data_IF_560533269250
#
_entry.id   IF_560533269250
#
_cell.length_a   1.000
_cell.length_b   1.000
_cell.length_c   1.000
_cell.angle_alpha   90.00
_cell.angle_beta   90.00
_cell.angle_gamma   90.00
#
_symmetry.space_group_name_H-M   'P 1'
#
loop_
_entity.id
_entity.type
_entity.pdbx_description
1 polymer ?
#
# COMPACT_ATOMS: atom_id res chain seq x y z
N UNK A 1 23.32 -17.46 -28.56
CA UNK A 1 22.44 -16.35 -27.79
C UNK A 1 22.80 -15.34 -26.49
N UNK A 2 23.14 -14.44 -26.63
CA UNK A 2 23.79 -13.74 -25.57
C UNK A 2 22.46 -13.06 -24.80
N UNK A 3 22.86 -13.70 -22.74
CA UNK A 3 21.43 -13.71 -22.65
C UNK A 3 21.58 -11.77 -21.97
N UNK A 4 20.44 -11.49 -21.98
CA UNK A 4 20.65 -9.82 -22.30
C UNK A 4 20.93 -9.72 -20.41
N UNK A 5 21.67 -8.72 -19.80
CA UNK A 5 21.74 -8.52 -18.72
C UNK A 5 20.56 -7.86 -18.20
N UNK A 6 20.31 -8.57 -17.02
CA UNK A 6 19.10 -7.57 -16.55
C UNK A 6 19.36 -6.42 -15.76
N UNK A 7 17.85 -5.37 -16.15
CA UNK A 7 18.24 -4.00 -16.13
C UNK A 7 17.53 -4.20 -14.62
N UNK A 8 18.04 -3.57 -13.44
CA UNK A 8 17.94 -3.46 -12.22
C UNK A 8 17.74 -2.02 -11.49
N UNK A 9 16.93 -1.64 -10.43
CA UNK A 9 17.10 -0.23 -10.42
C UNK A 9 16.80 -0.68 -8.60
N UNK A 10 17.80 0.20 -8.10
CA UNK A 10 17.56 0.17 -6.99
C UNK A 10 17.41 1.08 -6.24
N UNK A 11 16.21 1.83 -5.26
CA UNK A 11 15.41 3.15 -4.85
C UNK A 11 15.82 3.12 -3.47
N UNK A 12 16.53 4.31 -3.00
CA UNK A 12 16.71 4.69 -1.58
C UNK A 12 18.30 5.32 -1.57
N UNK A 13 18.40 5.75 -0.35
CA UNK A 13 19.39 6.70 0.10
C UNK A 13 20.78 6.28 0.60
N UNK A 14 20.17 5.20 1.67
CA UNK A 14 20.77 5.02 2.73
C UNK A 14 22.03 3.64 2.07
N UNK A 15 22.67 2.87 3.45
CA UNK A 15 23.73 2.43 3.62
C UNK A 15 23.13 0.85 3.06
N UNK A 16 21.87 0.37 3.56
CA UNK A 16 21.13 -0.51 3.21
C UNK A 16 20.99 -0.95 1.58
N UNK A 17 20.59 1.02 1.27
CA UNK A 17 20.16 0.40 -0.36
C UNK A 17 22.28 0.23 -1.30
N UNK A 18 23.36 0.98 -0.50
CA UNK A 18 24.34 0.45 -1.08
C UNK A 18 24.07 -1.44 -1.49
N UNK A 19 24.53 -1.30 0.06
CA UNK A 19 24.72 -2.85 0.30
C UNK A 19 23.69 -3.67 -0.64
N UNK A 20 22.36 -3.60 -1.05
CA UNK A 20 21.49 -4.32 -2.38
C UNK A 20 22.23 -4.06 -3.56
N UNK A 21 22.97 -2.56 -3.61
CA UNK A 21 23.61 -2.67 -4.99
C UNK A 21 24.54 -3.30 -5.46
N UNK A 22 25.77 -3.87 -4.28
CA UNK A 22 26.58 -4.16 -4.77
C UNK A 22 26.41 -5.36 -5.04
N UNK A 23 25.16 -6.41 -4.14
CA UNK A 23 24.98 -7.32 -4.56
C UNK A 23 23.92 -7.42 -6.25
N UNK A 24 23.54 -6.61 -6.30
CA UNK A 24 22.79 -6.88 -7.48
C UNK A 24 23.78 -6.92 -8.58
N UNK A 25 25.66 -5.67 -8.27
CA UNK A 25 26.39 -6.04 -9.56
C UNK A 25 27.18 -7.26 -9.22
N UNK A 26 27.19 -7.89 -8.38
CA UNK A 26 28.23 -9.05 -7.62
C UNK A 26 26.93 -10.66 -8.46
N UNK A 27 25.93 -10.40 -8.49
CA UNK A 27 24.91 -11.41 -9.19
C UNK A 27 24.75 -10.96 -10.65
N UNK A 28 25.84 -10.20 -11.46
CA UNK A 28 25.60 -10.23 -13.18
C UNK A 28 24.57 -8.94 -13.63
N UNK A 29 23.80 -8.32 -12.92
CA UNK A 29 22.76 -7.60 -13.23
C UNK A 29 23.39 -5.88 -13.36
N UNK A 30 22.66 -5.41 -14.23
CA UNK A 30 23.01 -4.37 -14.64
C UNK A 30 22.20 -3.19 -13.62
N UNK A 31 22.67 -2.56 -13.03
CA UNK A 31 22.19 -1.01 -12.43
C UNK A 31 21.97 0.02 -13.50
N UNK A 32 20.22 -0.13 -13.15
CA UNK A 32 20.29 1.25 -14.07
C UNK A 32 19.36 2.56 -12.57
N UNK A 33 19.55 3.70 -13.23
CA UNK A 33 19.32 5.18 -12.80
C UNK A 33 17.93 4.76 -13.27
N UNK A 34 17.04 5.71 -11.94
CA UNK A 34 15.14 5.63 -12.19
C UNK A 34 14.99 7.27 -12.30
N UNK A 35 15.28 7.47 -13.45
CA UNK A 35 14.77 9.20 -13.94
C UNK A 35 13.21 9.30 -14.09
N UNK A 36 12.39 8.52 -14.10
CA UNK A 36 10.99 8.47 -14.13
C UNK A 36 10.45 6.98 -14.08
N UNK A 37 8.86 7.01 -14.09
CA UNK A 37 8.08 6.13 -13.69
C UNK A 37 8.49 4.97 -15.16
N UNK A 38 9.00 5.62 -16.43
CA UNK A 38 9.08 4.85 -17.89
C UNK A 38 10.37 4.17 -18.15
N UNK A 39 11.00 4.18 -16.62
CA UNK A 39 12.55 3.81 -16.78
C UNK A 39 11.74 2.05 -17.18
N UNK A 40 12.68 1.49 -17.81
CA UNK A 40 12.95 0.20 -18.25
C UNK A 40 13.53 -0.70 -17.65
N UNK A 41 13.21 -1.31 -16.64
CA UNK A 41 13.65 -2.35 -15.48
C UNK A 41 13.09 -3.81 -15.67
N UNK A 42 13.58 -4.69 -15.56
CA UNK A 42 13.18 -5.77 -15.23
C UNK A 42 12.93 -6.33 -13.77
N UNK A 43 13.40 -5.52 -13.11
CA UNK A 43 12.75 -5.19 -11.28
C UNK A 43 13.42 -4.12 -10.78
N UNK A 44 12.90 -3.41 -9.70
CA UNK A 44 13.13 -2.61 -8.52
C UNK A 44 12.88 -2.86 -7.26
N UNK A 45 14.28 -3.05 -6.51
CA UNK A 45 14.35 -2.87 -5.07
C UNK A 45 13.92 -1.56 -4.34
N UNK A 46 13.37 -1.42 -3.77
CA UNK A 46 12.27 -0.25 -2.82
C UNK A 46 12.84 -0.65 -1.74
N UNK A 47 14.22 0.24 -0.35
CA UNK A 47 14.46 0.34 0.48
C UNK A 47 13.80 1.34 1.58
N UNK A 48 12.53 0.58 2.27
CA UNK A 48 12.25 1.47 3.42
C UNK A 48 10.21 1.62 2.61
N UNK A 49 9.68 2.04 3.38
CA UNK A 49 8.31 2.03 3.28
C UNK A 49 7.72 3.47 2.61
N UNK A 50 7.96 3.92 2.68
CA UNK A 50 8.14 5.66 2.11
C UNK A 50 8.32 5.39 0.40
N UNK A 51 9.69 4.72 -0.20
CA UNK A 51 10.21 4.46 -0.97
C UNK A 51 9.02 3.80 -1.80
N UNK A 52 9.17 2.47 -1.00
CA UNK A 52 7.88 1.59 -1.27
C UNK A 52 6.56 2.13 -1.73
N UNK A 53 5.98 2.28 -0.90
CA UNK A 53 4.82 3.36 -1.34
C UNK A 53 4.85 4.24 -2.18
N UNK A 54 5.80 5.13 -2.99
CA UNK A 54 5.90 5.89 -3.77
C UNK A 54 6.34 5.24 -5.04
N UNK A 55 7.08 3.92 -4.94
CA UNK A 55 7.06 3.01 -6.13
C UNK A 55 5.79 2.40 -6.78
N UNK A 56 5.25 2.18 -5.59
CA UNK A 56 3.66 1.18 -5.93
C UNK A 56 2.65 1.88 -6.46
N UNK A 57 2.63 3.29 -6.05
CA UNK A 57 1.76 4.51 -6.64
C UNK A 57 2.43 5.12 -8.21
N UNK A 58 3.86 4.76 -8.47
CA UNK A 58 4.41 5.08 -9.71
C UNK A 58 5.00 4.10 -10.29
N UNK A 59 4.07 2.84 -10.79
CA UNK A 59 5.10 1.40 -10.97
C UNK A 59 6.56 1.51 -11.91
N UNK A 60 7.36 1.15 -11.77
CA UNK A 60 7.92 0.49 -12.59
C UNK A 60 7.39 -0.24 -14.59
N UNK A 61 8.18 -0.39 -15.00
CA UNK A 61 7.71 -1.40 -15.49
C UNK A 61 8.12 -2.80 -15.51
N UNK A 62 8.86 -3.16 -14.55
CA UNK A 62 9.24 -4.49 -14.00
C UNK A 62 8.53 -4.62 -12.62
N UNK A 63 8.95 -5.74 -12.18
CA UNK A 63 8.26 -6.30 -10.74
C UNK A 63 9.07 -5.14 -9.32
N UNK A 64 7.95 -4.83 -8.49
CA UNK A 64 8.58 -4.09 -7.51
C UNK A 64 9.25 -5.24 -6.10
N UNK A 65 10.12 -4.98 -5.65
CA UNK A 65 10.89 -6.23 -4.90
C UNK A 65 11.09 -5.04 -3.51
N UNK A 66 9.94 -5.07 -2.36
CA UNK A 66 10.29 -4.35 -1.06
C UNK A 66 11.26 -5.16 -0.32
N UNK A 67 11.69 -4.19 0.55
CA UNK A 67 13.06 -4.18 1.76
C UNK A 67 12.79 -3.31 2.47
N UNK A 68 12.98 -3.92 4.04
CA UNK A 68 13.51 -3.30 4.81
C UNK A 68 11.86 -2.55 5.29
N UNK A 69 10.82 -3.01 4.46
CA UNK A 69 9.38 -3.10 5.18
C UNK A 69 8.72 -3.70 6.35
N UNK A 70 7.73 -3.46 7.58
CA UNK A 70 6.88 -3.99 8.28
C UNK A 70 6.53 -5.56 7.58
N UNK A 71 5.68 -5.25 6.16
CA UNK A 71 5.22 -6.28 6.02
C UNK A 71 5.63 -6.30 4.41
N UNK A 72 5.13 -7.25 3.80
CA UNK A 72 5.42 -7.48 2.34
C UNK A 72 6.65 -7.44 1.58
N UNK A 73 7.65 -7.48 2.98
CA UNK A 73 9.04 -7.13 2.55
C UNK A 73 9.85 -8.00 3.05
N UNK A 74 11.54 -7.73 2.54
CA UNK A 74 12.44 -8.89 2.71
C UNK A 74 13.02 -7.93 3.12
N UNK A 75 13.70 -8.86 4.08
CA UNK A 75 15.06 -7.50 5.13
C UNK A 75 16.16 -7.84 4.22
N UNK A 76 17.22 -6.87 4.44
CA UNK A 76 18.05 -6.63 3.81
C UNK A 76 19.55 -7.63 3.78
N UNK A 77 19.21 -8.69 4.80
CA UNK A 77 20.55 -9.57 4.86
C UNK A 77 19.74 -10.85 3.92
N UNK A 78 18.35 -10.83 3.76
CA UNK A 78 17.42 -12.27 3.53
C UNK A 78 17.38 -11.65 1.93
N UNK A 79 17.51 -10.33 1.00
CA UNK A 79 17.18 -10.12 -0.18
C UNK A 79 19.09 -10.05 -0.90
N UNK A 80 19.65 -9.73 0.14
CA UNK A 80 21.15 -9.83 -0.24
C UNK A 80 21.58 -11.28 -0.49
N UNK A 81 21.14 -12.12 0.34
CA UNK A 81 21.57 -13.69 -0.16
C UNK A 81 21.01 -14.40 -0.91
N UNK A 82 19.76 -14.00 -0.78
CA UNK A 82 18.66 -14.40 -2.17
C UNK A 82 18.82 -14.01 -3.86
N UNK A 83 19.85 -13.19 -4.09
CA UNK A 83 19.64 -12.08 -5.05
C UNK A 83 19.40 -13.17 -6.37
N UNK A 84 20.07 -13.83 -6.31
CA UNK A 84 20.09 -14.98 -7.75
C UNK A 84 18.35 -15.88 -7.59
N UNK A 85 18.16 -16.06 -6.25
CA UNK A 85 16.76 -16.35 -6.50
C UNK A 85 15.50 -15.88 -6.40
N UNK A 86 15.58 -14.29 -6.45
CA UNK A 86 15.27 -13.39 -6.67
C UNK A 86 15.04 -12.41 -8.21
N UNK A 87 16.18 -12.90 -8.81
CA UNK A 87 16.08 -12.91 -10.63
C UNK A 87 15.15 -14.11 -10.81
N UNK A 88 15.41 -14.92 -10.50
CA UNK A 88 15.03 -16.17 -11.01
C UNK A 88 13.39 -16.44 -10.44
N UNK A 89 12.98 -15.72 -9.67
CA UNK A 89 11.93 -15.64 -9.46
C UNK A 89 10.76 -14.43 -10.30
N UNK A 90 11.78 -14.09 -11.12
CA UNK A 90 11.03 -12.92 -12.08
C UNK A 90 10.70 -13.34 -13.46
N UNK A 91 10.94 -15.21 -13.65
CA UNK A 91 10.57 -15.72 -14.72
C UNK A 91 9.90 -17.28 -14.41
N UNK A 92 10.28 -17.19 -13.24
CA UNK A 92 9.41 -19.12 -12.56
C UNK A 92 9.50 -18.99 -11.33
N UNK A 93 8.48 -19.61 -10.53
CA UNK A 93 8.40 -20.02 -8.89
C UNK A 93 9.27 -20.60 -8.67
N UNK A 94 9.79 -19.77 -7.39
CA UNK A 94 10.88 -19.89 -6.20
C UNK A 94 9.88 -20.10 -5.19
N UNK A 95 10.76 -21.07 -4.08
CA UNK A 95 10.65 -21.44 -2.89
C UNK A 95 10.56 -20.08 -1.92
N UNK A 96 9.94 -19.83 -0.93
CA UNK A 96 9.72 -18.54 -0.24
C UNK A 96 9.67 -17.53 -0.98
N UNK A 97 9.55 -16.88 -2.08
CA UNK A 97 9.36 -15.78 -2.99
C UNK A 97 7.81 -16.26 -3.17
N UNK A 98 7.34 -15.55 -3.48
CA UNK A 98 5.43 -15.22 -4.00
C UNK A 98 5.62 -13.98 -5.13
N UNK A 99 4.70 -14.64 -5.65
CA UNK A 99 4.56 -13.15 -6.97
C UNK A 99 3.22 -12.55 -6.59
N UNK A 100 3.11 -11.60 -6.13
CA UNK A 100 1.85 -10.91 -5.92
C UNK A 100 1.71 -9.96 -7.25
N UNK A 101 0.15 -9.52 -7.32
CA UNK A 101 -0.34 -8.68 -7.69
C UNK A 101 -0.88 -7.13 -6.76
N UNK A 102 -0.63 -6.13 -6.46
CA UNK A 102 -0.66 -5.21 -5.18
C UNK A 102 -1.93 -4.16 -6.11
N UNK A 103 -2.93 -3.51 -5.25
CA UNK A 103 -3.56 -2.74 -6.07
C UNK A 103 -3.00 -1.55 -6.15
N UNK A 104 -3.99 -0.49 -6.76
CA UNK A 104 -3.46 1.00 -6.92
C UNK A 104 -4.84 1.55 -6.80
N UNK A 105 -5.22 2.48 -6.12
CA UNK A 105 -6.40 3.08 -5.95
C UNK A 105 -6.29 4.49 -6.67
N UNK A 106 -7.09 4.94 -7.41
CA UNK A 106 -7.41 6.23 -7.93
C UNK A 106 -8.61 6.65 -6.91
N UNK A 107 -8.56 8.07 -6.90
CA UNK A 107 -9.04 8.53 -6.05
C UNK A 107 -9.50 9.94 -6.58
N UNK A 108 -11.21 9.47 -7.21
CA UNK A 108 -11.62 11.14 -7.85
C UNK A 108 -12.57 11.57 -6.80
N UNK A 109 -11.86 12.93 -6.82
CA UNK A 109 -12.78 13.93 -6.11
C UNK A 109 -13.99 14.81 -6.86
N UNK A 110 -14.44 14.15 -7.95
CA UNK A 110 -14.65 15.18 -8.81
C UNK A 110 -14.28 16.26 -9.19
N UNK A 111 -12.91 16.51 -8.82
CA UNK A 111 -12.52 17.46 -9.21
C UNK A 111 -11.46 17.18 -10.69
N UNK A 112 -11.05 18.03 -11.69
CA UNK A 112 -9.88 17.61 -12.48
C UNK A 112 -8.68 16.76 -12.11
N UNK A 113 -8.48 17.34 -10.80
CA UNK A 113 -7.17 16.74 -10.14
C UNK A 113 -7.93 14.79 -9.30
N UNK A 114 -7.13 13.38 -10.38
CA UNK A 114 -7.26 12.69 -9.90
C UNK A 114 -5.80 12.15 -9.03
N UNK A 115 -6.12 11.53 -7.87
CA UNK A 115 -5.17 11.24 -6.95
C UNK A 115 -4.79 9.35 -7.41
N UNK A 116 -3.43 8.98 -6.89
CA UNK A 116 -3.57 7.91 -6.83
C UNK A 116 -3.51 7.38 -5.28
N UNK A 117 -3.24 6.58 -4.80
CA UNK A 117 -2.67 5.61 -3.88
C UNK A 117 -2.56 4.22 -3.57
N UNK A 118 -1.19 3.96 -3.03
CA UNK A 118 -0.46 2.56 -2.96
C UNK A 118 -1.07 1.95 -1.47
N UNK A 119 -1.06 2.79 -0.66
CA UNK A 119 -1.26 2.40 1.34
C UNK A 119 -2.87 2.31 1.14
N UNK A 120 -2.95 3.48 1.06
CA UNK A 120 -4.41 3.98 2.19
C UNK A 120 -4.71 5.60 1.89
N UNK A 121 -6.50 5.52 1.93
CA UNK A 121 -6.91 6.60 1.73
C UNK A 121 -8.11 7.04 2.69
N UNK A 122 -7.35 7.65 3.61
CA UNK A 122 -8.36 8.65 4.64
C UNK A 122 -9.00 9.48 4.73
N UNK A 123 -10.16 9.50 4.99
CA UNK A 123 -11.34 11.20 5.23
C UNK A 123 -11.25 11.48 6.53
N UNK A 124 -10.73 12.74 7.31
CA UNK A 124 -10.22 12.48 8.28
C UNK A 124 -11.01 13.79 8.81
N UNK A 125 -11.63 14.32 10.08
CA UNK A 125 -11.85 15.68 10.68
C UNK A 125 -10.56 16.44 10.80
N UNK A 126 -10.52 17.51 10.57
CA UNK A 126 -9.50 18.16 10.95
C UNK A 126 -9.36 18.15 12.36
N UNK A 127 -9.95 18.38 13.16
CA UNK A 127 -9.82 18.76 14.81
C UNK A 127 -10.02 17.28 15.17
N UNK A 128 -9.07 17.05 16.25
CA UNK A 128 -9.30 15.65 16.69
C UNK A 128 -10.63 16.11 17.84
N UNK A 129 -11.47 14.45 17.92
CA UNK A 129 -12.54 14.70 18.66
C UNK A 129 -13.68 15.32 18.10
N UNK A 130 -13.72 15.94 16.86
CA UNK A 130 -14.50 16.57 16.56
C UNK A 130 -15.36 15.29 15.53
N UNK A 131 -16.47 14.81 15.68
CA UNK A 131 -17.66 14.20 14.69
C UNK A 131 -18.00 14.29 13.76
N UNK A 132 -18.02 14.16 12.70
CA UNK A 132 -18.26 14.11 11.20
C UNK A 132 -19.30 12.54 10.89
N UNK A 133 -20.25 13.09 10.00
CA UNK A 133 -21.09 11.93 9.57
C UNK A 133 -20.47 11.73 8.10
N UNK A 134 -20.67 10.19 8.17
CA UNK A 134 -20.10 9.55 7.02
C UNK A 134 -21.03 8.71 5.85
N UNK A 135 -21.01 8.38 4.96
CA UNK A 135 -21.73 7.67 4.28
C UNK A 135 -20.43 6.70 3.34
N UNK A 136 -20.71 5.33 3.05
CA UNK A 136 -20.39 4.62 2.52
C UNK A 136 -20.81 3.64 1.75
N UNK A 137 -21.02 3.88 0.08
CA UNK A 137 -21.59 3.41 -0.64
C UNK A 137 -20.60 2.21 -1.14
N UNK A 138 -20.56 0.67 -1.21
CA UNK A 138 -20.78 -0.47 -1.64
C UNK A 138 -20.93 -0.88 -2.93
N UNK A 139 -20.42 -1.61 -3.64
CA UNK A 139 -21.00 -2.24 -4.88
C UNK A 139 -21.99 -3.16 -4.65
N UNK A 140 -21.97 -4.08 -3.81
CA UNK A 140 -23.02 -5.01 -3.40
C UNK A 140 -23.25 -5.00 -2.24
N UNK A 141 -23.46 -3.89 -1.68
CA UNK A 141 -24.19 -4.01 0.03
C UNK A 141 -25.28 -2.85 -0.40
N UNK A 142 -25.41 -2.92 0.56
CA UNK A 142 -26.08 -1.64 1.41
C UNK A 142 -25.46 -0.20 1.52
N UNK A 143 -25.37 0.97 1.64
CA UNK A 143 -25.03 2.06 1.99
C UNK A 143 -24.79 2.10 3.69
N UNK A 144 -23.99 2.00 4.23
CA UNK A 144 -23.41 2.76 5.37
C UNK A 144 -22.99 3.89 5.70
N UNK A 145 -23.87 4.36 6.92
CA UNK A 145 -24.04 5.53 7.89
C UNK A 145 -23.71 5.69 9.06
N UNK A 146 -22.69 6.16 9.15
CA UNK A 146 -21.88 6.50 10.89
C UNK A 146 -21.26 7.21 11.04
N UNK A 147 -21.35 8.39 12.38
CA UNK A 147 -20.64 9.33 12.89
C UNK A 147 -18.81 8.63 13.57
N UNK A 148 -18.29 9.24 13.23
CA UNK A 148 -17.14 9.26 13.25
C UNK A 148 -15.81 10.48 13.31
N UNK A 149 -14.62 10.12 13.82
CA UNK A 149 -13.24 11.29 13.71
C UNK A 149 -13.35 10.85 11.88
N UNK A 150 -13.29 10.22 11.41
CA UNK A 150 -12.98 9.83 10.26
C UNK A 150 -13.42 8.27 9.44
N UNK A 151 -12.78 8.02 8.45
CA UNK A 151 -12.77 7.00 7.94
C UNK A 151 -11.78 6.44 6.87
N UNK A 152 -11.27 5.13 6.99
CA UNK A 152 -10.13 4.85 5.99
C UNK A 152 -10.10 3.92 5.34
N UNK A 153 -9.70 3.75 4.16
CA UNK A 153 -9.86 2.96 2.70
C UNK A 153 -8.57 2.58 2.68
N UNK A 154 -8.38 0.94 2.84
CA UNK A 154 -6.43 0.45 2.86
C UNK A 154 -6.68 -0.54 1.51
N UNK A 155 -5.38 -0.69 1.15
CA UNK A 155 -4.56 -1.98 0.56
C UNK A 155 -4.59 -2.66 1.50
N UNK A 156 -4.23 -3.98 0.75
CA UNK A 156 -3.87 -5.26 1.10
C UNK A 156 -2.11 -4.86 2.16
N UNK A 157 -1.72 -3.82 1.60
CA UNK A 157 -0.34 -3.17 1.84
C UNK A 157 -0.54 -2.10 3.14
N UNK A 158 -0.93 -0.97 3.33
CA UNK A 158 -1.87 -0.22 4.15
C UNK A 158 -2.53 -0.99 5.22
N UNK A 159 -3.00 -2.61 5.02
CA UNK A 159 -3.97 -2.72 6.02
C UNK A 159 -3.56 -3.00 7.38
N UNK A 160 -2.12 -3.14 7.35
CA UNK A 160 -1.53 -3.76 9.11
C UNK A 160 -1.25 -2.26 9.91
N UNK A 161 -0.89 -1.31 8.94
CA UNK A 161 -1.07 0.58 9.09
C UNK A 161 -2.15 1.32 9.70
N UNK A 162 -2.37 2.75 9.44
CA UNK A 162 -3.72 3.12 9.98
C UNK A 162 -4.90 2.49 10.48
N UNK A 163 -5.17 2.05 9.14
CA UNK A 163 -6.60 0.93 9.09
C UNK A 163 -6.88 -0.29 10.28
N UNK A 164 -5.48 -0.56 10.29
CA UNK A 164 -5.49 -1.44 11.34
C UNK A 164 -5.66 -1.31 13.26
N UNK A 165 -4.92 0.35 12.96
CA UNK A 165 -5.20 0.77 14.42
C UNK A 165 -6.31 1.28 14.08
N UNK A 166 -7.73 1.85 13.59
CA UNK A 166 -8.84 1.94 13.42
C UNK A 166 -10.03 0.78 13.60
N UNK A 167 -9.18 -0.67 13.47
CA UNK A 167 -10.40 -1.64 14.46
C UNK A 167 -10.18 -2.44 12.99
N UNK A 168 -9.13 -1.50 11.63
CA UNK A 168 -9.35 -3.04 10.96
C UNK A 168 -8.80 -4.56 10.51
N UNK A 169 -9.16 -4.96 9.85
CA UNK A 169 -8.56 -6.69 10.05
C UNK A 169 -7.55 -6.22 8.85
N UNK A 170 -6.30 -6.86 9.62
CA UNK A 170 -5.24 -7.48 8.21
C UNK A 170 -5.42 -8.08 7.66
N UNK A 171 -5.34 -7.41 5.34
CA UNK A 171 -5.68 -8.60 4.67
C UNK A 171 -4.31 -9.15 3.64
N UNK A 172 -4.71 -9.89 3.39
CA UNK A 172 -3.48 -10.96 2.68
C UNK A 172 -3.54 -10.28 0.92
N UNK A 173 -2.52 -10.28 0.29
CA UNK A 173 -2.49 -9.60 -1.36
C UNK A 173 -4.05 -10.50 -1.80
N UNK A 174 -4.62 -9.92 -2.96
CA UNK A 174 -6.11 -10.23 -3.61
C UNK A 174 -6.91 -10.38 -2.37
N UNK A 175 -6.89 -10.18 -0.70
CA UNK A 175 -8.30 -10.05 0.15
C UNK A 175 -9.07 -9.04 -0.02
N UNK A 176 -9.13 -7.41 -0.73
CA UNK A 176 -9.81 -6.65 -1.15
C UNK A 176 -9.67 -5.60 -0.52
N UNK A 177 -10.10 -4.34 -0.32
CA UNK A 177 -10.14 -2.86 0.80
C UNK A 177 -10.54 -3.32 1.64
N UNK A 178 -10.10 -3.04 3.04
CA UNK A 178 -10.04 -2.63 4.09
C UNK A 178 -11.02 -1.30 4.40
N UNK A 179 -12.09 -1.41 4.71
CA UNK A 179 -12.71 -0.17 5.14
C UNK A 179 -12.98 -0.08 6.56
N UNK A 180 -12.62 1.21 7.14
CA UNK A 180 -12.65 0.83 8.60
C UNK A 180 -12.88 2.52 9.10
N UNK A 181 -14.17 2.84 9.73
CA UNK A 181 -14.24 3.99 11.02
C UNK A 181 -12.91 4.14 11.95
N UNK A 182 -13.10 6.05 11.76
CA UNK A 182 -11.76 5.57 13.11
C UNK A 182 -12.32 6.65 14.20
N UNK A 183 -12.32 5.85 15.38
CA UNK A 183 -12.79 6.34 16.65
C UNK A 183 -14.68 6.68 16.19
N UNK A 184 -15.51 5.64 15.89
CA UNK A 184 -16.44 5.40 15.67
C UNK A 184 -17.32 5.64 16.79
N UNK A 185 -18.35 6.85 16.85
CA UNK A 185 -19.06 7.32 17.93
C UNK A 185 -20.02 5.90 18.72
N UNK A 186 -20.73 5.48 18.06
CA UNK A 186 -21.19 4.00 18.45
C UNK A 186 -20.44 2.93 18.59
N UNK A 187 -20.85 1.90 19.12
CA UNK A 187 -19.46 1.04 19.88
C UNK A 187 -20.04 -0.43 18.43
N UNK A 188 -21.31 -0.16 17.73
CA UNK A 188 -21.61 -1.58 16.90
C UNK A 188 -21.29 -0.96 15.66
N UNK A 189 -20.34 -0.06 15.23
CA UNK A 189 -20.04 -0.08 13.45
C UNK A 189 -18.73 -0.76 13.68
N UNK A 190 -18.96 -1.75 12.46
CA UNK A 190 -17.92 -2.85 11.75
C UNK A 190 -16.75 -2.40 11.18
N UNK A 191 -15.64 -2.74 11.01
CA UNK A 191 -14.37 -2.59 9.50
C UNK A 191 -15.29 -3.58 8.40
N UNK A 192 -15.14 -3.15 7.38
CA UNK A 192 -15.53 -4.44 6.12
C UNK A 192 -14.15 -4.56 5.33
N UNK A 193 -14.64 -5.32 4.24
CA UNK A 193 -13.68 -5.35 3.24
C UNK A 193 -14.46 -5.70 1.82
N UNK A 194 -14.63 -4.47 1.04
CA UNK A 194 -14.75 -4.13 0.05
C UNK A 194 -13.70 -4.92 -1.24
N UNK A 195 -14.54 -5.34 -2.30
CA UNK A 195 -13.51 -5.77 -3.45
C UNK A 195 -12.36 -4.85 -3.94
N UNK A 196 -13.04 -3.81 -4.93
CA UNK A 196 -12.25 -3.38 -5.91
C UNK A 196 -12.53 -1.80 -5.85
N UNK A 197 -13.87 -1.30 -5.40
CA UNK A 197 -14.38 -0.01 -5.13
C UNK A 197 -15.27 0.49 -3.83
N UNK A 198 -15.12 1.69 -3.61
CA UNK A 198 -15.94 2.02 -2.36
C UNK A 198 -16.39 3.88 -3.23
N UNK A 199 -17.80 4.50 -2.58
CA UNK A 199 -17.55 5.39 -2.64
C UNK A 199 -17.90 5.73 -0.83
N UNK A 200 -17.04 6.77 -0.72
CA UNK A 200 -17.26 7.64 0.38
C UNK A 200 -17.46 9.11 0.40
N UNK A 201 -18.73 9.76 1.54
CA UNK A 201 -18.99 11.16 1.21
C UNK A 201 -19.40 11.54 2.78
N UNK A 202 -19.16 12.97 2.94
CA UNK A 202 -19.32 13.80 3.88
C UNK A 202 -21.11 13.90 3.86
N UNK A 203 -21.60 13.56 4.97
CA UNK A 203 -23.00 13.81 5.00
C UNK A 203 -23.16 14.94 5.84
N UNK A 204 -22.33 15.02 7.30
CA UNK A 204 -22.79 15.85 7.85
C UNK A 204 -20.79 16.52 8.76
N UNK A 205 -20.43 17.77 8.21
CA UNK A 205 -19.49 17.98 9.21
C UNK A 205 -20.05 18.88 10.24
N UNK A 206 -18.93 18.77 11.04
CA UNK A 206 -18.45 19.41 12.49
C UNK A 206 -17.56 20.36 12.49
N UNK A 207 -16.39 20.82 11.12
CA UNK A 207 -14.86 20.86 11.21
C UNK A 207 -14.71 20.45 10.03
N UNK A 208 -14.29 21.01 9.09
CA UNK A 208 -13.33 20.59 8.05
C UNK A 208 -13.30 19.12 8.08
N UNK A 209 -13.44 18.49 6.75
CA UNK A 209 -12.90 16.72 6.40
C UNK A 209 -11.73 17.09 5.39
N UNK A 210 -10.83 16.43 5.48
CA UNK A 210 -9.18 17.06 4.94
C UNK A 210 -9.08 15.26 4.51
N UNK A 211 -8.73 15.32 3.35
CA UNK A 211 -7.97 14.09 2.34
C UNK A 211 -6.88 13.56 2.06
N UNK A 212 -6.84 12.32 3.20
CA UNK A 212 -5.45 12.04 3.48
C UNK A 212 -5.05 10.91 2.38
N UNK A 213 -3.89 11.00 1.82
CA UNK A 213 -3.83 10.28 0.86
C UNK A 213 -2.52 9.30 0.82
N UNK A 214 -2.20 8.30 0.79
CA UNK A 214 -0.80 7.77 1.56
C UNK A 214 0.08 8.53 2.96
N UNK A 215 -0.51 8.80 3.71
CA UNK A 215 -0.22 9.89 4.80
C UNK A 215 -0.01 11.26 4.91
N UNK A 216 0.03 11.45 3.48
CA UNK A 216 -0.21 12.98 2.91
C UNK A 216 -1.35 13.73 2.93
N UNK A 217 -2.01 15.28 3.94
CA UNK A 217 -2.93 15.80 3.09
C UNK A 217 -2.75 16.53 1.59
N UNK A 218 -4.16 16.12 0.85
CA UNK A 218 -4.18 16.15 -0.63
C UNK A 218 -5.19 17.48 -0.66
N UNK A 219 -6.18 17.75 -0.21
CA UNK A 219 -7.17 18.25 -0.80
C UNK A 219 -8.57 18.32 0.95
N UNK A 220 -9.26 19.46 0.80
CA UNK A 220 -10.21 19.49 1.63
C UNK A 220 -11.12 19.19 1.27
N UNK A 221 -12.03 17.91 1.55
CA UNK A 221 -13.75 17.72 0.89
C UNK A 221 -14.91 18.47 1.74
N UNK A 222 -15.64 18.65 0.96
CA UNK A 222 -16.71 19.47 1.40
C UNK A 222 -18.24 18.33 1.76
N UNK A 223 -18.98 18.79 2.40
CA UNK A 223 -20.09 18.10 2.69
C UNK A 223 -20.76 17.37 1.13
N UNK A 224 -21.57 16.43 1.07
CA UNK A 224 -22.06 15.51 -0.24
C UNK A 224 -21.47 16.01 -1.28
N UNK A 225 -20.06 16.15 -1.74
CA UNK A 225 -19.11 15.36 -2.39
C UNK A 225 -18.65 14.13 -2.27
N UNK A 226 -18.88 13.11 -3.40
CA UNK A 226 -18.70 12.04 -3.25
C UNK A 226 -17.26 11.72 -3.65
N UNK A 227 -16.67 11.10 -3.07
CA UNK A 227 -15.25 10.87 -3.28
C UNK A 227 -15.26 9.10 -3.90
N UNK A 228 -14.90 8.66 -4.64
CA UNK A 228 -14.87 7.17 -5.37
C UNK A 228 -13.39 6.71 -5.54
N UNK A 229 -13.28 5.67 -4.41
CA UNK A 229 -11.82 5.58 -4.54
C UNK A 229 -11.93 3.76 -5.32
N UNK A 230 -11.30 3.36 -6.04
CA UNK A 230 -11.35 2.30 -7.35
C UNK A 230 -9.85 1.39 -7.31
N UNK A 231 -10.04 0.44 -7.24
CA UNK A 231 -8.96 -0.51 -7.94
C UNK A 231 -8.95 -0.22 -9.57
N UNK A 232 -7.95 0.61 -10.54
CA UNK A 232 -7.85 1.04 -11.91
C UNK A 232 -6.49 0.19 -12.40
N UNK A 233 -5.62 0.12 -11.35
CA UNK A 233 -4.56 -0.51 -12.01
C UNK A 233 -3.72 -1.21 -10.81
N UNK A 234 -2.61 -2.53 -11.14
CA UNK A 234 -1.94 -3.42 -10.32
C UNK A 234 -0.72 -3.44 -10.54
N UNK A 235 0.00 -3.48 -9.74
CA UNK A 235 1.68 -3.95 -9.96
C UNK A 235 1.92 -4.94 -9.30
N UNK A 236 2.87 -5.75 -9.92
CA UNK A 236 3.83 -6.88 -9.93
C UNK A 236 4.43 -6.71 -8.93
N UNK A 237 4.80 -7.48 -7.70
CA UNK A 237 5.68 -7.20 -6.70
C UNK A 237 6.20 -8.89 -6.58
N UNK A 238 7.60 -9.25 -5.79
CA UNK A 238 7.84 -10.27 -5.14
C UNK A 238 8.25 -9.76 -3.84
N UNK A 239 7.44 -10.83 -2.87
CA UNK A 239 7.40 -10.39 -1.72
C UNK A 239 7.60 -12.05 -1.03
N UNK A 240 8.54 -11.99 0.24
CA UNK A 240 9.02 -13.13 1.15
C UNK A 240 7.30 -14.24 0.88
N UNK A 241 7.39 -15.24 0.77
CA UNK A 241 6.38 -16.41 1.26
C UNK A 241 6.09 -16.09 2.69
N UNK A 242 4.86 -16.15 3.50
CA UNK A 242 4.87 -16.44 5.19
C UNK A 242 5.14 -17.31 5.35
N UNK A 243 6.86 -17.50 6.28
CA UNK A 243 7.23 -18.19 6.86
C UNK A 243 5.95 -19.32 7.94
N UNK A 244 5.32 -20.39 8.11
CA UNK A 244 4.52 -20.70 8.85
C UNK A 244 5.17 -20.72 10.54
N UNK A 245 6.25 -20.11 10.80
CA UNK A 245 6.27 -20.12 12.35
C UNK A 245 5.84 -18.96 12.46
N UNK A 246 5.00 -19.43 14.07
CA UNK A 246 4.48 -18.25 14.14
C UNK A 246 4.94 -17.31 15.05
N UNK A 247 4.57 -15.91 14.87
CA UNK A 247 5.31 -15.29 15.66
C UNK A 247 5.13 -15.23 17.06
N UNK A 248 6.38 -14.97 18.09
CA UNK A 248 6.08 -15.42 19.19
C UNK A 248 5.07 -13.63 19.67
N UNK A 249 4.10 -14.14 20.34
CA UNK A 249 3.38 -13.22 20.76
C UNK A 249 4.19 -12.56 22.01
N UNK A 250 4.52 -10.91 21.58
CA UNK A 250 5.22 -9.75 22.27
C UNK A 250 4.46 -10.37 24.06
N UNK A 251 4.82 -10.92 25.10
CA UNK A 251 4.28 -10.73 26.05
C UNK A 251 4.39 -9.67 26.78
N UNK A 252 2.65 -9.05 26.93
CA UNK A 252 2.79 -7.69 27.87
C UNK A 252 2.63 -8.04 29.00
N UNK A 253 4.21 -7.46 29.58
CA UNK A 253 4.43 -7.66 30.99
C UNK A 253 3.72 -6.21 31.48
N UNK A 254 2.48 -6.51 32.11
CA UNK A 254 1.92 -5.87 33.19
C UNK A 254 2.62 -4.80 34.05
#
# INVERSE_FOLDING_TARGET
MGESQRRVAVVGDDDRSETLREAVRDAGARLVTVTDTTTDTDAMFTVGEDVTRHALRNPPAGAVIPVGTQRLGFGVEEATNRMHQLFEALDSSVEGISRITHPILTVDTGTPSVHRAAADVALITEKPARISEFSIRFTRRPTESFRADGVVVATPFGSSEYANAAGGPIVEPGGGLVVAPIAPFSTGIDAWVAAEHVTVSVERETEPVVLVIDGAIRDTVGPYQPIDIETTERVEALVPTATTEPRARRSETL
#
